data_IF_409873709097
#
_entry.id   IF_409873709097
#
_cell.length_a   1.000
_cell.length_b   1.000
_cell.length_c   1.000
_cell.angle_alpha   90.00
_cell.angle_beta   90.00
_cell.angle_gamma   90.00
#
_symmetry.space_group_name_H-M   'P 1'
#
loop_
_entity.id
_entity.type
_entity.pdbx_description
1 polymer ?
#
# COMPACT_ATOMS: atom_id res chain seq x y z
N UNK A 1 3.65 21.94 13.88
CA UNK A 1 4.54 21.56 14.96
C UNK A 1 4.61 20.15 14.29
N UNK A 2 5.89 20.07 14.45
CA UNK A 2 6.34 18.40 14.77
C UNK A 2 6.55 17.84 15.87
N UNK A 3 5.32 16.73 16.43
CA UNK A 3 5.07 15.91 17.45
C UNK A 3 5.68 14.76 17.37
N UNK A 4 6.69 14.56 17.96
CA UNK A 4 7.41 13.15 18.13
C UNK A 4 6.68 12.13 19.02
N UNK A 5 6.79 11.15 18.38
CA UNK A 5 6.34 9.79 19.60
C UNK A 5 7.48 8.59 19.86
N UNK A 6 7.75 7.92 20.82
CA UNK A 6 8.21 7.24 21.12
C UNK A 6 8.29 5.97 20.39
N UNK A 7 9.64 5.65 20.28
CA UNK A 7 9.98 4.61 18.92
C UNK A 7 10.02 5.11 17.56
N UNK A 8 9.72 6.35 17.32
CA UNK A 8 9.79 7.04 15.76
C UNK A 8 10.92 6.94 15.32
N UNK A 9 11.50 7.04 14.34
CA UNK A 9 12.80 6.72 13.63
C UNK A 9 13.27 7.96 13.09
N UNK A 10 14.23 8.73 13.27
CA UNK A 10 14.46 10.32 13.08
C UNK A 10 16.45 10.30 12.96
N UNK A 11 16.38 11.47 12.07
CA UNK A 11 17.91 11.89 11.70
C UNK A 11 17.94 13.16 12.29
N UNK A 12 19.09 12.88 13.56
CA UNK A 12 19.63 14.09 14.54
C UNK A 12 20.43 14.97 13.71
N UNK A 13 20.18 16.04 13.57
CA UNK A 13 21.38 17.39 12.79
C UNK A 13 22.16 17.85 13.91
N UNK A 14 22.86 16.65 14.52
CA UNK A 14 23.91 17.50 15.19
C UNK A 14 24.47 18.85 15.32
N UNK A 15 24.25 19.57 15.98
CA UNK A 15 24.89 21.20 16.11
C UNK A 15 26.35 21.12 15.71
N UNK A 16 27.32 20.16 16.14
CA UNK A 16 28.32 19.91 16.52
C UNK A 16 29.60 19.18 15.13
N UNK A 17 28.18 18.67 14.55
CA UNK A 17 28.76 17.69 13.61
C UNK A 17 29.26 16.50 13.94
N UNK A 18 29.42 16.08 15.11
CA UNK A 18 30.24 14.76 15.54
C UNK A 18 29.55 13.33 15.39
N UNK A 19 28.31 13.71 15.90
CA UNK A 19 27.31 12.45 15.49
C UNK A 19 26.07 12.43 14.97
N UNK A 20 26.06 13.62 13.93
CA UNK A 20 24.41 13.38 13.20
C UNK A 20 25.02 12.22 12.65
N UNK A 21 23.36 11.41 12.83
CA UNK A 21 23.02 10.11 11.76
C UNK A 21 21.21 9.87 12.45
N UNK A 22 20.82 8.57 12.03
CA UNK A 22 19.68 8.19 12.41
C UNK A 22 19.53 7.72 13.90
N UNK A 23 19.05 7.62 14.35
CA UNK A 23 18.51 7.50 16.37
C UNK A 23 16.76 7.01 15.96
N UNK A 24 16.43 6.46 16.93
CA UNK A 24 15.00 6.31 17.52
C UNK A 24 14.75 7.17 18.65
N UNK A 25 13.62 7.79 18.59
CA UNK A 25 13.12 8.41 19.83
C UNK A 25 12.45 7.54 20.68
N UNK A 26 13.39 7.42 22.08
CA UNK A 26 13.05 7.30 23.39
C UNK A 26 12.14 7.43 24.48
N UNK A 27 12.25 8.76 24.33
CA UNK A 27 11.19 9.46 25.04
C UNK A 27 11.01 11.16 24.55
N UNK A 28 10.14 10.86 23.99
CA UNK A 28 9.67 12.41 23.60
C UNK A 28 8.60 12.77 24.58
N UNK A 29 8.65 12.31 26.04
CA UNK A 29 8.13 13.51 27.01
C UNK A 29 6.76 14.05 26.39
N UNK A 30 6.06 13.29 25.93
CA UNK A 30 4.68 13.42 25.04
C UNK A 30 3.23 13.83 26.42
N UNK A 31 3.47 13.39 27.98
CA UNK A 31 2.86 13.86 29.03
C UNK A 31 3.06 15.15 29.24
N UNK A 32 4.40 15.80 29.11
CA UNK A 32 4.74 17.10 29.38
C UNK A 32 4.20 17.62 28.44
N UNK A 33 4.52 17.46 26.99
CA UNK A 33 3.90 18.31 26.54
C UNK A 33 2.79 18.47 25.28
N UNK A 34 1.72 17.53 25.95
CA UNK A 34 0.68 17.16 25.48
C UNK A 34 -0.60 18.38 25.84
N UNK A 35 -0.28 19.31 26.26
CA UNK A 35 -1.34 20.45 26.60
C UNK A 35 -0.74 21.93 25.17
N UNK A 36 0.85 21.71 24.90
CA UNK A 36 0.91 22.67 23.82
C UNK A 36 0.48 22.65 23.22
N UNK A 37 0.45 24.41 22.62
CA UNK A 37 -0.61 24.43 20.99
C UNK A 37 0.61 25.20 19.99
N UNK A 38 -0.18 25.38 18.75
CA UNK A 38 0.40 25.89 17.79
C UNK A 38 0.97 27.52 18.16
N UNK A 39 0.57 28.24 19.21
CA UNK A 39 0.81 29.89 19.71
C UNK A 39 2.31 29.62 20.74
N UNK A 40 2.39 28.11 21.47
CA UNK A 40 3.74 27.97 22.37
C UNK A 40 4.74 27.21 20.98
N UNK A 41 4.86 27.51 20.29
CA UNK A 41 5.65 27.22 19.00
C UNK A 41 7.20 27.66 19.52
N UNK A 42 7.38 29.00 19.97
CA UNK A 42 8.96 28.64 20.26
C UNK A 42 9.19 28.41 21.49
N UNK A 43 8.79 28.16 22.26
CA UNK A 43 8.79 27.15 23.60
C UNK A 43 9.04 25.60 23.33
N UNK A 44 8.17 25.10 22.27
CA UNK A 44 8.24 23.77 21.39
C UNK A 44 9.75 23.07 21.07
N UNK A 45 10.13 24.10 19.96
CA UNK A 45 11.58 24.01 19.87
C UNK A 45 12.34 23.50 20.47
N UNK A 46 12.42 24.18 21.45
CA UNK A 46 13.28 23.87 22.51
C UNK A 46 12.75 22.61 23.41
N UNK A 47 12.21 22.05 23.50
CA UNK A 47 11.59 20.46 24.02
C UNK A 47 12.87 19.44 23.33
N UNK A 48 13.13 19.09 25.34
CA UNK A 48 14.28 18.09 25.07
C UNK A 48 13.33 16.44 24.80
N UNK A 49 13.92 15.60 23.67
CA UNK A 49 13.89 14.75 23.34
C UNK A 49 15.01 13.78 23.66
N UNK A 50 14.35 12.81 24.36
CA UNK A 50 15.72 11.23 23.78
C UNK A 50 15.76 10.57 23.27
N UNK A 51 16.66 10.31 22.47
CA UNK A 51 16.83 10.14 21.10
C UNK A 51 17.97 8.44 21.41
N UNK A 52 18.19 7.46 20.74
CA UNK A 52 18.92 6.27 21.07
C UNK A 52 19.35 5.44 19.67
N UNK A 53 20.59 5.12 19.65
CA UNK A 53 21.05 4.17 18.23
C UNK A 53 20.95 2.28 19.00
N UNK A 54 20.58 2.15 20.06
CA UNK A 54 21.12 0.99 20.65
C UNK A 54 22.32 1.10 21.26
N UNK A 55 23.30 1.92 21.21
CA UNK A 55 24.64 2.19 22.21
C UNK A 55 25.07 3.19 22.70
N UNK A 56 24.15 4.30 22.37
CA UNK A 56 24.28 5.57 22.69
C UNK A 56 22.94 5.76 22.94
N UNK A 57 22.62 7.16 23.90
CA UNK A 57 22.11 8.06 24.25
C UNK A 57 22.21 9.30 24.26
N UNK A 58 20.97 10.08 23.93
CA UNK A 58 21.46 11.80 24.05
C UNK A 58 19.98 12.29 24.08
N UNK A 59 19.96 13.18 24.82
CA UNK A 59 19.15 14.21 24.93
C UNK A 59 19.29 15.66 24.36
N UNK A 60 18.34 15.80 22.85
CA UNK A 60 18.74 16.89 21.97
C UNK A 60 17.28 17.70 21.83
N UNK A 61 17.08 18.80 21.13
CA UNK A 61 16.36 19.71 21.07
C UNK A 61 15.51 19.39 19.72
N UNK A 62 14.35 19.33 19.74
CA UNK A 62 13.10 18.78 18.87
C UNK A 62 13.70 19.44 17.46
N UNK A 63 13.73 20.93 17.70
CA UNK A 63 14.64 21.52 15.98
C UNK A 63 15.82 21.20 15.65
N UNK A 64 16.48 19.82 15.89
CA UNK A 64 17.51 19.46 15.50
C UNK A 64 17.13 17.85 15.31
N UNK A 65 16.23 17.88 15.09
CA UNK A 65 15.38 16.45 14.36
C UNK A 65 14.59 16.51 13.72
N UNK A 66 15.13 15.63 12.17
CA UNK A 66 13.91 15.47 11.22
C UNK A 66 13.19 14.04 11.24
N UNK A 67 12.43 13.90 10.83
CA UNK A 67 11.35 12.35 10.89
C UNK A 67 12.08 12.00 9.77
N UNK A 68 12.12 10.81 9.92
CA UNK A 68 12.85 9.77 9.01
C UNK A 68 11.25 8.76 8.61
N UNK A 69 10.49 8.50 9.40
CA UNK A 69 9.30 7.90 9.32
C UNK A 69 8.42 8.96 10.12
N UNK A 70 7.09 9.49 9.71
CA UNK A 70 5.90 10.38 10.36
C UNK A 70 5.04 8.87 11.40
N UNK A 71 5.43 7.31 11.03
CA UNK A 71 4.42 6.51 11.36
C UNK A 71 5.07 5.68 12.63
N UNK A 72 4.34 5.57 13.88
CA UNK A 72 4.97 4.83 14.94
C UNK A 72 5.44 3.77 14.91
N UNK A 73 5.65 3.02 15.46
CA UNK A 73 6.11 1.48 15.50
C UNK A 73 4.72 0.43 15.11
N UNK A 74 3.99 0.85 16.01
CA UNK A 74 2.74 0.49 16.14
C UNK A 74 1.62 0.73 14.90
N UNK A 75 1.88 1.84 14.35
CA UNK A 75 1.43 2.43 13.23
C UNK A 75 1.69 1.60 12.29
N UNK A 76 2.91 1.54 12.08
CA UNK A 76 4.07 0.89 10.89
C UNK A 76 3.28 -0.77 10.96
N UNK A 77 3.10 -1.33 12.65
CA UNK A 77 3.07 -2.68 12.13
C UNK A 77 1.51 -2.90 11.56
N UNK A 78 0.44 -1.94 12.46
CA UNK A 78 -0.79 -1.93 11.29
C UNK A 78 -0.91 -2.06 10.02
N UNK A 79 -0.62 -0.93 9.04
CA UNK A 79 -0.01 -0.55 7.76
C UNK A 79 0.32 -1.72 7.48
N UNK A 80 1.49 -2.69 8.02
CA UNK A 80 2.05 -4.17 7.45
C UNK A 80 0.72 -4.82 7.35
N UNK A 81 0.03 -5.06 8.69
CA UNK A 81 -1.04 -5.81 8.43
C UNK A 81 -1.75 -5.67 7.65
N UNK A 82 -2.43 -4.78 7.72
CA UNK A 82 -3.34 -4.26 6.93
C UNK A 82 -2.87 -4.88 5.01
N UNK A 83 -1.69 -3.96 4.74
CA UNK A 83 -1.03 -4.67 3.55
C UNK A 83 -1.08 -5.85 3.31
N UNK A 84 -0.59 -7.15 4.11
CA UNK A 84 -0.59 -8.42 4.51
C UNK A 84 -1.93 -9.01 4.08
N UNK A 85 -3.01 -8.52 4.71
CA UNK A 85 -4.73 -9.20 4.58
C UNK A 85 -5.36 -8.71 3.36
N UNK A 86 -4.55 -7.65 2.44
CA UNK A 86 -5.17 -7.36 1.39
C UNK A 86 -4.48 -7.76 0.27
N UNK A 87 -3.22 -8.46 0.63
CA UNK A 87 -2.54 -9.63 -0.45
C UNK A 87 -3.19 -11.07 -0.24
N UNK A 88 -3.82 -11.30 1.36
CA UNK A 88 -3.94 -12.64 1.36
C UNK A 88 -5.78 -12.25 0.60
N UNK A 89 -6.43 -11.53 0.54
CA UNK A 89 -7.71 -11.29 0.40
C UNK A 89 -7.54 -11.49 -1.27
N UNK A 90 -6.61 -11.27 -2.13
CA UNK A 90 -6.12 -10.53 -3.33
C UNK A 90 -6.12 -12.37 -4.07
N UNK A 91 -5.41 -13.04 -3.21
CA UNK A 91 -4.76 -14.05 -3.26
C UNK A 91 -6.21 -15.48 -3.47
N UNK A 92 -7.17 -15.17 -2.28
CA UNK A 92 -8.44 -15.71 -2.24
C UNK A 92 -9.32 -15.42 -3.48
N UNK A 93 -9.42 -14.14 -3.46
CA UNK A 93 -10.12 -14.17 -5.03
C UNK A 93 -9.39 -14.57 -6.21
N UNK A 94 -8.53 -14.47 -6.53
CA UNK A 94 -7.70 -15.13 -7.58
C UNK A 94 -7.80 -16.61 -7.76
N UNK A 95 -7.78 -17.44 -6.57
CA UNK A 95 -8.11 -18.74 -6.72
C UNK A 95 -9.84 -18.72 -6.97
N UNK A 96 -10.25 -17.86 -6.42
CA UNK A 96 -12.34 -17.92 -6.60
C UNK A 96 -12.57 -18.09 -8.21
N UNK A 97 -11.99 -16.92 -8.79
CA UNK A 97 -11.95 -16.85 -10.22
C UNK A 97 -11.34 -18.10 -10.71
N UNK A 98 -10.34 -18.47 -10.54
CA UNK A 98 -9.79 -19.33 -11.41
C UNK A 98 -10.63 -20.74 -11.03
N UNK A 99 -10.88 -21.63 -9.99
CA UNK A 99 -12.00 -22.51 -9.53
C UNK A 99 -13.77 -22.45 -10.64
N UNK A 100 -14.07 -20.95 -10.57
CA UNK A 100 -14.71 -20.61 -11.18
C UNK A 100 -14.89 -20.82 -13.02
N UNK A 101 -13.74 -19.95 -13.60
CA UNK A 101 -13.61 -20.33 -14.76
C UNK A 101 -13.49 -22.03 -15.05
N UNK A 102 -12.82 -22.67 -14.36
CA UNK A 102 -12.56 -24.09 -14.21
C UNK A 102 -13.03 -25.00 -14.82
N UNK A 103 -15.17 -24.06 -14.56
CA UNK A 103 -15.73 -25.12 -14.18
C UNK A 103 -16.43 -24.72 -15.80
N UNK A 104 -16.08 -24.02 -16.31
CA UNK A 104 -16.63 -23.91 -17.64
C UNK A 104 -16.19 -24.55 -19.05
N UNK A 105 -16.39 -25.08 -20.38
CA UNK A 105 -16.23 -25.48 -20.95
C UNK A 105 -14.88 -24.91 -21.84
N UNK A 106 -13.97 -25.72 -21.94
CA UNK A 106 -12.59 -25.11 -22.72
C UNK A 106 -11.91 -24.30 -21.36
N UNK A 107 -12.35 -24.46 -19.96
CA UNK A 107 -11.62 -23.71 -18.91
C UNK A 107 -11.70 -22.06 -19.55
N UNK A 108 -12.68 -21.50 -20.31
CA UNK A 108 -13.36 -20.41 -20.81
C UNK A 108 -14.28 -19.66 -19.79
N UNK A 109 -14.60 -18.51 -20.16
CA UNK A 109 -15.23 -17.89 -19.27
C UNK A 109 -15.78 -16.42 -20.24
N UNK A 110 -16.72 -16.47 -21.21
CA UNK A 110 -17.28 -15.31 -21.98
C UNK A 110 -18.42 -15.29 -21.63
N UNK A 111 -19.29 -13.67 -21.54
CA UNK A 111 -20.26 -13.52 -21.80
C UNK A 111 -21.58 -13.74 -22.39
N UNK A 112 -22.77 -14.78 -22.21
CA UNK A 112 -23.69 -15.68 -23.07
C UNK A 112 -24.02 -14.86 -24.49
N UNK A 113 -24.18 -13.19 -24.19
CA UNK A 113 -24.26 -12.71 -25.26
C UNK A 113 -23.51 -11.98 -26.20
N UNK A 114 -22.40 -12.37 -25.95
CA UNK A 114 -20.77 -11.63 -26.52
C UNK A 114 -20.77 -10.71 -25.97
N UNK A 115 -21.43 -10.03 -25.11
CA UNK A 115 -21.12 -8.90 -24.35
C UNK A 115 -19.66 -8.00 -23.88
N UNK A 116 -19.15 -7.53 -24.10
CA UNK A 116 -17.75 -6.91 -23.54
C UNK A 116 -17.49 -5.94 -22.48
N UNK A 117 -16.79 -5.81 -21.26
CA UNK A 117 -16.74 -5.19 -20.16
C UNK A 117 -15.83 -3.99 -20.17
N UNK A 118 -16.33 -2.91 -20.10
CA UNK A 118 -14.91 -1.83 -20.08
C UNK A 118 -13.92 -1.92 -18.92
N UNK A 119 -12.67 -2.09 -19.18
CA UNK A 119 -11.58 -2.48 -17.70
C UNK A 119 -10.44 -1.16 -18.48
N UNK A 120 -9.46 -1.12 -17.03
CA UNK A 120 -8.45 -0.14 -17.51
C UNK A 120 -7.42 -0.68 -17.12
N UNK A 121 -6.15 -0.81 -17.68
CA UNK A 121 -5.01 -1.54 -17.60
C UNK A 121 -4.24 -0.88 -16.68
N UNK A 122 -3.15 -1.29 -16.16
CA UNK A 122 -2.11 -0.88 -15.36
C UNK A 122 -1.94 0.64 -15.45
N UNK A 123 -1.61 1.08 -16.73
CA UNK A 123 -1.06 2.46 -17.52
C UNK A 123 -2.39 3.01 -17.46
N UNK A 124 -3.62 2.52 -17.47
CA UNK A 124 -4.70 3.65 -17.12
C UNK A 124 -5.16 3.52 -18.79
N UNK A 125 -4.70 2.53 -19.70
CA UNK A 125 -5.68 2.43 -20.86
C UNK A 125 -6.88 1.82 -20.80
N UNK A 126 -7.65 2.47 -21.35
CA UNK A 126 -9.04 1.90 -21.51
C UNK A 126 -9.00 -0.13 -22.67
N UNK A 127 -9.57 -0.38 -22.06
CA UNK A 127 -9.63 -1.85 -23.04
C UNK A 127 -11.20 -2.65 -22.45
N UNK A 128 -11.00 -3.42 -23.26
CA UNK A 128 -12.63 -3.93 -22.89
C UNK A 128 -12.10 -5.50 -22.72
N UNK A 129 -12.78 -6.06 -21.71
CA UNK A 129 -12.46 -7.55 -21.06
C UNK A 129 -13.53 -8.67 -22.46
N UNK A 130 -13.27 -9.17 -23.22
CA UNK A 130 -13.48 -10.08 -23.94
C UNK A 130 -13.66 -11.42 -23.21
N UNK A 131 -12.93 -12.06 -22.56
CA UNK A 131 -13.06 -13.53 -21.59
C UNK A 131 -12.15 -13.13 -20.85
N UNK A 132 -12.25 -13.89 -19.58
CA UNK A 132 -11.05 -14.79 -18.54
C UNK A 132 -10.91 -16.46 -18.81
N UNK A 133 -9.68 -16.65 -19.17
CA UNK A 133 -9.40 -18.16 -19.46
C UNK A 133 -8.14 -18.94 -18.49
N UNK A 134 -7.88 -20.20 -18.59
CA UNK A 134 -7.64 -20.33 -17.76
C UNK A 134 -5.99 -20.97 -18.94
N UNK A 135 -4.86 -20.56 -19.41
CA UNK A 135 -3.79 -20.48 -19.89
C UNK A 135 -2.42 -21.12 -19.40
N UNK A 136 -2.27 -22.81 -20.10
CA UNK A 136 -1.15 -22.99 -19.12
C UNK A 136 -0.99 -23.43 -17.42
N UNK A 137 -2.33 -23.49 -17.24
CA UNK A 137 -2.63 -23.21 -15.42
C UNK A 137 -2.55 -21.75 -14.62
N UNK A 138 -2.33 -20.69 -15.64
CA UNK A 138 -2.60 -19.34 -15.46
C UNK A 138 -4.11 -18.78 -15.57
N UNK A 139 -4.87 -18.50 -14.60
CA UNK A 139 -5.69 -17.51 -15.10
C UNK A 139 -5.54 -16.13 -15.68
N UNK A 140 -6.13 -15.82 -17.14
CA UNK A 140 -5.73 -14.51 -17.89
C UNK A 140 -6.94 -14.08 -18.70
N UNK A 141 -6.54 -12.68 -18.45
CA UNK A 141 -7.61 -11.95 -18.97
C UNK A 141 -7.35 -11.94 -20.18
N UNK A 142 -8.27 -12.22 -21.40
CA UNK A 142 -8.56 -11.58 -22.90
C UNK A 142 -8.64 -10.22 -23.30
N UNK A 143 -8.19 -9.42 -23.58
CA UNK A 143 -8.18 -7.88 -23.36
C UNK A 143 -8.03 -7.66 -24.77
N UNK A 144 -9.45 -6.51 -24.88
CA UNK A 144 -9.45 -5.75 -26.89
C UNK A 144 -9.15 -4.46 -26.37
N UNK A 145 -8.27 -3.74 -27.58
CA UNK A 145 -8.06 -2.72 -26.85
C UNK A 145 -8.59 -1.58 -28.57
N UNK A 146 -9.92 -1.21 -28.75
CA UNK A 146 -10.45 -0.55 -29.69
C UNK A 146 -9.80 0.53 -30.49
N UNK A 147 -9.29 1.47 -29.59
CA UNK A 147 -7.89 2.69 -30.16
C UNK A 147 -7.08 1.91 -30.81
N UNK A 148 -6.62 0.48 -30.65
CA UNK A 148 -5.23 0.04 -30.66
C UNK A 148 -5.56 -0.93 -32.31
N UNK A 149 -6.71 -1.70 -32.07
CA UNK A 149 -6.79 -2.65 -32.93
C UNK A 149 -5.94 -4.05 -32.46
N UNK A 150 -5.69 -4.15 -31.47
CA UNK A 150 -4.89 -5.22 -30.71
C UNK A 150 -5.57 -5.89 -29.59
N UNK A 151 -5.41 -7.19 -29.30
CA UNK A 151 -6.10 -8.25 -28.57
C UNK A 151 -4.66 -8.60 -27.43
N UNK A 152 -5.02 -8.64 -26.36
CA UNK A 152 -3.75 -9.20 -25.46
C UNK A 152 -4.06 -9.95 -24.82
N UNK A 153 -3.97 -11.40 -24.01
CA UNK A 153 -3.99 -12.08 -22.80
C UNK A 153 -2.85 -11.75 -21.98
N UNK A 154 -3.59 -11.07 -20.86
CA UNK A 154 -2.82 -10.53 -19.50
C UNK A 154 -3.46 -11.20 -18.12
N UNK A 155 -2.22 -12.21 -17.64
CA UNK A 155 -2.36 -12.78 -16.31
C UNK A 155 -3.38 -12.30 -15.40
N UNK A 156 -4.43 -12.65 -14.80
CA UNK A 156 -5.16 -11.75 -13.95
C UNK A 156 -4.53 -11.08 -12.79
N UNK A 157 -3.39 -11.68 -12.33
CA UNK A 157 -2.60 -11.73 -10.71
C UNK A 157 -1.35 -10.24 -11.00
N UNK A 158 -1.52 -9.73 -12.59
CA UNK A 158 -0.95 -8.47 -12.81
C UNK A 158 -2.10 -7.29 -12.94
N UNK A 159 -3.28 -7.37 -12.70
CA UNK A 159 -4.05 -6.79 -12.99
C UNK A 159 -5.26 -6.10 -11.85
N UNK A 160 -5.74 -5.15 -11.93
CA UNK A 160 -6.56 -5.00 -10.99
C UNK A 160 -7.76 -6.37 -10.57
N UNK A 161 -7.62 -7.42 -9.40
CA UNK A 161 -8.42 -8.45 -9.94
C UNK A 161 -9.68 -8.04 -9.05
N UNK A 162 -9.83 -7.02 -7.99
CA UNK A 162 -11.28 -6.38 -7.62
C UNK A 162 -12.22 -6.19 -8.61
N UNK A 163 -12.31 -5.51 -9.40
CA UNK A 163 -12.00 -4.86 -10.86
C UNK A 163 -12.89 -5.91 -11.85
N UNK A 164 -11.69 -6.83 -11.62
CA UNK A 164 -12.10 -8.22 -12.84
C UNK A 164 -13.17 -9.42 -12.00
N UNK A 165 -13.17 -9.07 -10.74
CA UNK A 165 -13.53 -10.31 -9.99
C UNK A 165 -15.41 -10.36 -9.95
N UNK A 166 -15.66 -8.54 -10.19
CA UNK A 166 -16.57 -7.89 -10.31
C UNK A 166 -17.36 -8.21 -11.97
N UNK A 167 -16.53 -7.61 -13.00
CA UNK A 167 -16.67 -8.49 -14.19
C UNK A 167 -16.93 -9.86 -14.35
N UNK A 168 -16.28 -10.70 -13.76
CA UNK A 168 -16.55 -11.74 -13.48
C UNK A 168 -17.79 -12.15 -13.25
N UNK A 169 -18.41 -11.79 -12.35
CA UNK A 169 -19.45 -12.22 -11.86
C UNK A 169 -20.49 -11.73 -12.59
N UNK A 170 -20.72 -10.27 -13.29
CA UNK A 170 -21.54 -10.09 -13.91
C UNK A 170 -21.74 -10.89 -15.48
N UNK A 171 -20.18 -11.66 -16.04
CA UNK A 171 -19.78 -12.46 -16.75
C UNK A 171 -21.09 -13.95 -16.22
N UNK A 172 -21.56 -13.69 -14.93
CA UNK A 172 -22.31 -15.47 -14.77
C UNK A 172 -23.43 -14.89 -14.52
N UNK A 173 -24.42 -14.42 -13.88
CA UNK A 173 -25.26 -13.66 -13.36
C UNK A 173 -26.32 -13.43 -14.52
N UNK A 174 -26.22 -13.69 -15.96
CA UNK A 174 -27.40 -13.53 -16.59
C UNK A 174 -27.13 -14.91 -17.51
#
# INVERSE_FOLDING_TARGET
MRKFKNGQRVYWNDPAGETSGEYTVLDAHEEKYQNYTDEDVEDYDERIILIGDGHSEAEVNAEELDLLCPLSPEEIRKVQAMQDAMQDLRQDMLNMMRETVSKYDEQRLEHPDGNTFTFHDEDGDKCEVVALEIIEGELTAHLEYENLGIERNVPVSSLDVLELYDIMVEMIDE
#
